data_IF_881273653339
#
_entry.id   IF_881273653339
#
_cell.length_a   1.000
_cell.length_b   1.000
_cell.length_c   1.000
_cell.angle_alpha   90.00
_cell.angle_beta   90.00
_cell.angle_gamma   90.00
#
_symmetry.space_group_name_H-M   'P 1'
#
loop_
_entity.id
_entity.type
_entity.pdbx_description
1 polymer ?
#
# COMPACT_ATOMS: atom_id res chain seq x y z
N UNK A 1 -19.25 16.43 4.14
CA UNK A 1 -18.31 16.29 5.36
C UNK A 1 -17.77 15.04 4.27
N UNK A 2 -16.46 14.81 4.25
CA UNK A 2 -15.85 13.77 3.26
C UNK A 2 -16.32 12.61 4.19
N UNK A 3 -16.33 11.28 3.77
CA UNK A 3 -16.91 9.90 4.40
C UNK A 3 -15.77 9.75 5.38
N UNK A 4 -14.31 9.65 4.97
CA UNK A 4 -13.74 9.23 5.60
C UNK A 4 -13.37 10.36 7.00
N UNK A 5 -13.97 11.39 6.96
CA UNK A 5 -13.99 12.24 8.16
C UNK A 5 -15.07 11.87 9.28
N UNK A 6 -16.20 11.37 8.54
CA UNK A 6 -17.38 10.70 9.56
C UNK A 6 -17.23 9.49 9.81
N UNK A 7 -16.04 8.80 9.41
CA UNK A 7 -15.58 7.57 10.35
C UNK A 7 -15.14 7.65 11.18
N UNK A 8 -13.99 8.92 11.03
CA UNK A 8 -12.76 9.13 12.16
C UNK A 8 -13.73 10.15 13.03
N UNK A 9 -14.75 10.91 13.35
CA UNK A 9 -15.73 11.12 13.98
C UNK A 9 -16.18 9.96 14.84
N UNK A 10 -17.06 9.15 14.11
CA UNK A 10 -17.66 7.56 14.99
C UNK A 10 -16.74 6.99 15.46
N UNK A 11 -15.07 6.87 15.28
CA UNK A 11 -14.55 6.15 15.54
C UNK A 11 -14.41 6.34 17.09
N UNK A 12 -14.25 7.15 17.51
CA UNK A 12 -14.12 8.10 18.55
C UNK A 12 -14.78 7.52 19.53
N UNK A 13 -16.33 8.03 19.30
CA UNK A 13 -17.21 7.44 20.26
C UNK A 13 -17.37 6.41 20.29
N UNK A 14 -17.18 5.12 18.95
CA UNK A 14 -17.68 3.86 19.39
C UNK A 14 -16.47 3.46 20.42
N UNK A 15 -15.22 3.70 20.16
CA UNK A 15 -14.34 3.52 21.25
C UNK A 15 -14.40 3.42 22.63
N UNK A 16 -15.12 4.78 22.83
CA UNK A 16 -15.78 4.95 24.35
C UNK A 16 -16.56 4.28 24.40
N UNK A 17 -17.66 4.19 24.17
CA UNK A 17 -18.77 3.08 23.83
C UNK A 17 -17.90 2.10 24.66
N UNK A 18 -16.99 1.28 23.54
CA UNK A 18 -16.43 -0.28 23.56
C UNK A 18 -15.34 -0.28 25.06
N UNK A 19 -14.77 0.88 25.04
CA UNK A 19 -14.03 0.67 26.39
C UNK A 19 -15.17 0.53 27.88
N UNK A 20 -15.93 1.35 28.10
CA UNK A 20 -17.39 1.27 29.13
C UNK A 20 -17.81 0.03 29.16
N UNK A 21 -17.51 -0.76 28.20
CA UNK A 21 -17.85 -2.06 28.43
C UNK A 21 -17.50 -3.22 29.29
N UNK A 22 -18.13 -3.56 30.91
CA UNK A 22 -17.33 -4.53 31.43
C UNK A 22 -17.61 -5.67 31.40
N UNK A 23 -18.04 -6.27 29.98
CA UNK A 23 -17.96 -7.67 29.58
C UNK A 23 -17.41 -8.21 28.52
N UNK A 24 -16.25 -8.89 28.47
CA UNK A 24 -15.65 -9.08 27.22
C UNK A 24 -15.86 -10.29 26.80
N UNK A 25 -17.33 -10.54 25.96
CA UNK A 25 -17.69 -11.68 25.06
C UNK A 25 -17.25 -11.23 24.05
N UNK A 26 -16.93 -12.33 23.18
CA UNK A 26 -16.33 -12.89 22.06
C UNK A 26 -16.81 -11.69 20.53
N UNK A 27 -17.76 -11.14 20.96
CA UNK A 27 -18.92 -10.49 19.69
C UNK A 27 -18.20 -8.80 19.55
N UNK A 28 -18.14 -8.35 20.92
CA UNK A 28 -17.47 -7.25 21.84
C UNK A 28 -16.15 -7.17 21.39
N UNK A 29 -15.00 -7.90 21.15
CA UNK A 29 -13.55 -8.13 20.92
C UNK A 29 -13.50 -8.26 19.51
N UNK A 30 -14.88 -9.01 18.64
CA UNK A 30 -14.28 -8.51 16.96
C UNK A 30 -15.12 -7.22 16.91
N UNK A 31 -15.93 -6.98 17.35
CA UNK A 31 -16.38 -5.57 16.95
C UNK A 31 -15.32 -4.28 17.02
N UNK A 32 -14.77 -4.40 18.52
CA UNK A 32 -13.51 -3.81 18.73
C UNK A 32 -12.42 -3.82 17.85
N UNK A 33 -12.27 -5.10 17.20
CA UNK A 33 -11.32 -5.15 16.19
C UNK A 33 -11.53 -4.96 14.48
N UNK A 34 -12.80 -4.81 14.57
CA UNK A 34 -13.44 -4.08 13.11
C UNK A 34 -13.49 -3.06 13.52
N UNK A 35 -13.56 -2.09 14.58
CA UNK A 35 -13.54 -0.60 14.87
C UNK A 35 -12.12 0.08 14.14
N UNK A 36 -11.13 -0.76 14.99
CA UNK A 36 -9.63 -0.57 15.16
C UNK A 36 -9.05 -0.78 13.79
N UNK A 37 -9.86 -1.97 12.87
CA UNK A 37 -9.42 -1.98 11.43
C UNK A 37 -9.99 -0.97 10.62
N UNK A 38 -11.06 -0.71 10.73
CA UNK A 38 -11.45 0.56 9.71
C UNK A 38 -10.99 1.74 9.85
N UNK A 39 -10.68 2.25 11.50
CA UNK A 39 -9.72 3.12 11.88
C UNK A 39 -8.87 3.45 10.96
N UNK A 40 -8.01 2.76 11.40
CA UNK A 40 -6.58 2.38 10.88
C UNK A 40 -6.75 2.78 9.25
N UNK A 41 -7.13 1.65 8.70
CA UNK A 41 -7.30 1.70 6.98
C UNK A 41 -8.25 3.67 6.59
N UNK A 42 -9.18 4.14 7.58
CA UNK A 42 -9.38 5.03 6.93
C UNK A 42 -8.13 6.68 7.18
N UNK A 43 -7.22 6.31 8.39
CA UNK A 43 -5.80 7.28 8.78
C UNK A 43 -5.23 7.01 7.22
N UNK A 44 -4.98 6.03 7.19
CA UNK A 44 -4.38 5.22 5.83
C UNK A 44 -4.89 5.90 4.82
N UNK A 45 -5.77 5.89 4.11
CA UNK A 45 -6.42 6.67 2.87
C UNK A 45 -6.07 8.03 3.06
N UNK A 46 -6.06 8.69 4.30
CA UNK A 46 -6.46 10.03 4.62
C UNK A 46 -4.68 10.61 4.57
N UNK A 47 -3.70 9.78 4.46
CA UNK A 47 -2.41 9.93 4.41
C UNK A 47 -1.97 11.06 3.45
N UNK A 48 -1.31 11.81 2.80
CA UNK A 48 -0.42 12.61 1.64
C UNK A 48 0.47 11.22 1.14
N UNK A 49 -0.25 10.89 -0.35
CA UNK A 49 0.70 9.80 -0.79
C UNK A 49 2.05 9.92 -0.63
N UNK A 50 2.83 9.75 -0.60
CA UNK A 50 4.49 9.76 -1.17
C UNK A 50 5.39 9.00 -1.66
N UNK A 51 5.93 9.05 -2.24
CA UNK A 51 6.75 8.06 -3.00
C UNK A 51 7.20 6.85 -2.55
N UNK A 52 7.47 7.08 -1.30
CA UNK A 52 7.91 5.68 0.02
C UNK A 52 7.12 4.95 0.21
N UNK A 53 5.97 4.99 -0.34
CA UNK A 53 4.72 4.30 -0.14
C UNK A 53 4.55 3.38 -1.40
N UNK A 54 5.66 3.65 -2.70
CA UNK A 54 4.92 2.87 -3.91
C UNK A 54 6.43 1.84 -4.19
N UNK A 55 7.53 2.54 -3.70
CA UNK A 55 8.57 1.80 -3.79
C UNK A 55 9.88 2.09 -3.07
N UNK A 56 11.28 1.44 -2.48
CA UNK A 56 12.00 1.80 -1.57
C UNK A 56 12.49 3.07 -1.77
N UNK A 57 12.61 3.65 -0.83
CA UNK A 57 13.09 5.49 -0.93
C UNK A 57 14.42 5.58 0.56
N UNK A 58 15.39 6.45 0.24
CA UNK A 58 16.01 7.17 0.89
C UNK A 58 15.34 8.08 1.76
N UNK A 59 16.25 8.60 3.18
CA UNK A 59 15.24 9.57 3.60
C UNK A 59 15.26 10.56 2.57
N UNK A 60 15.79 11.20 1.71
CA UNK A 60 16.17 12.15 0.94
C UNK A 60 15.44 12.18 -0.10
N UNK A 61 14.34 10.60 -0.07
CA UNK A 61 13.36 10.49 -1.53
C UNK A 61 13.75 10.15 -2.63
N UNK A 62 15.15 10.02 -2.65
CA UNK A 62 16.11 8.79 -3.77
C UNK A 62 15.79 7.62 -3.91
N UNK A 63 15.60 7.00 -5.14
CA UNK A 63 15.02 6.03 -4.76
C UNK A 63 16.21 4.86 -4.34
N UNK A 64 15.69 3.40 -3.81
CA UNK A 64 16.54 2.54 -3.72
C UNK A 64 16.39 1.33 -4.54
N UNK A 65 17.41 0.70 -5.40
CA UNK A 65 17.26 -0.37 -6.26
C UNK A 65 17.80 -1.21 -5.55
N UNK A 66 17.24 -2.45 -5.62
CA UNK A 66 17.31 -3.86 -4.85
C UNK A 66 18.46 -4.40 -5.61
N UNK A 67 20.03 -3.60 -5.00
CA UNK A 67 21.50 -4.34 -5.58
C UNK A 67 21.56 -5.67 -5.98
N UNK A 68 22.15 -6.52 -7.00
CA UNK A 68 22.14 -8.04 -7.09
C UNK A 68 23.36 -8.15 -5.98
N UNK A 69 22.59 -9.60 -5.60
CA UNK A 69 23.65 -10.11 -4.31
C UNK A 69 25.33 -10.61 -3.71
N UNK A 70 25.56 -9.32 -4.68
CA UNK A 70 27.66 -9.38 -5.21
C UNK A 70 28.08 -8.98 -3.69
N UNK A 71 27.88 -9.85 -2.86
CA UNK A 71 28.49 -9.58 -1.17
C UNK A 71 29.81 -9.14 -0.69
N UNK A 72 30.22 -7.97 -1.27
CA UNK A 72 31.40 -7.56 -0.55
C UNK A 72 30.75 -6.82 0.39
N UNK A 73 31.51 -6.82 1.49
CA UNK A 73 31.77 -6.89 3.13
C UNK A 73 30.94 -5.02 3.63
N UNK A 74 30.77 -4.45 2.45
CA UNK A 74 30.43 -2.92 2.56
C UNK A 74 28.77 -2.97 1.83
N UNK A 75 28.36 -3.76 1.51
CA UNK A 75 26.94 -3.73 1.45
C UNK A 75 25.84 -4.17 2.57
N UNK A 76 25.98 -4.44 3.75
CA UNK A 76 25.42 -4.62 5.22
C UNK A 76 24.58 -3.77 5.23
N UNK A 77 25.14 -2.47 5.09
CA UNK A 77 24.42 -0.83 5.78
C UNK A 77 23.31 -0.89 4.61
N UNK A 78 23.53 -0.72 3.60
CA UNK A 78 22.74 -0.84 2.09
C UNK A 78 21.35 -1.77 2.77
N UNK A 79 21.66 -3.37 2.96
CA UNK A 79 20.61 -4.32 3.33
C UNK A 79 19.77 -3.62 4.24
N UNK A 80 20.17 -2.89 5.19
CA UNK A 80 19.25 -2.58 6.63
C UNK A 80 18.51 -1.42 6.15
N UNK A 81 19.16 -0.32 5.31
CA UNK A 81 18.65 0.53 4.94
C UNK A 81 17.02 0.60 3.34
N UNK A 82 17.55 -0.44 3.14
CA UNK A 82 16.70 -0.85 1.74
C UNK A 82 15.38 -1.68 2.64
N UNK A 83 15.64 -2.80 3.28
CA UNK A 83 15.12 -3.30 4.76
C UNK A 83 14.05 -2.35 5.19
N UNK A 84 14.48 -1.50 6.05
CA UNK A 84 13.53 -0.51 6.44
C UNK A 84 12.54 0.53 5.94
N UNK A 85 13.67 0.99 4.34
CA UNK A 85 12.80 1.25 3.33
C UNK A 85 11.41 0.69 2.64
N UNK A 86 11.44 -0.46 2.49
CA UNK A 86 10.63 -1.63 2.36
C UNK A 86 9.45 -1.77 3.23
N UNK A 87 9.82 -1.73 4.18
CA UNK A 87 8.65 -1.61 5.34
C UNK A 87 7.48 -0.50 5.19
N UNK A 88 7.94 0.70 4.34
CA UNK A 88 7.08 1.98 4.36
C UNK A 88 6.21 1.56 2.94
N UNK A 89 6.88 0.47 1.85
CA UNK A 89 6.26 0.41 0.80
C UNK A 89 4.88 -0.47 1.09
N UNK A 90 3.54 0.04 0.38
CA UNK A 90 2.02 -0.43 0.68
C UNK A 90 2.14 -1.86 -0.38
N UNK A 91 2.57 -1.60 -1.81
CA UNK A 91 2.26 -2.81 -2.95
C UNK A 91 2.98 -3.49 -3.21
N UNK A 92 2.72 -5.00 -3.31
CA UNK A 92 4.13 -6.12 -4.14
C UNK A 92 4.34 -5.54 -5.10
N UNK A 93 5.33 -5.90 -5.63
CA UNK A 93 5.80 -6.03 -6.94
C UNK A 93 6.48 -5.00 -7.71
N UNK A 94 5.85 -3.41 -7.55
CA UNK A 94 6.06 -2.19 -8.06
C UNK A 94 7.81 -1.69 -8.09
N UNK A 95 8.15 -1.44 -8.90
CA UNK A 95 9.38 -1.01 -9.49
C UNK A 95 9.63 0.11 -10.14
N UNK A 96 10.09 1.26 -9.67
CA UNK A 96 10.48 2.24 -10.87
C UNK A 96 11.54 1.47 -12.30
N UNK A 97 11.07 2.28 -13.31
CA UNK A 97 11.72 1.78 -14.62
C UNK A 97 12.29 2.74 -15.07
N UNK A 98 13.05 2.54 -16.26
CA UNK A 98 13.52 3.96 -17.36
C UNK A 98 12.47 4.82 -16.91
N UNK A 99 13.30 6.37 -17.23
CA UNK A 99 12.15 7.73 -17.42
C UNK A 99 11.18 7.58 -17.19
N UNK A 100 10.23 7.59 -15.87
CA UNK A 100 8.87 7.57 -15.29
C UNK A 100 7.49 6.48 -15.76
N UNK A 101 8.71 5.04 -15.85
CA UNK A 101 7.42 4.09 -15.85
C UNK A 101 7.73 3.63 -14.55
N UNK A 102 6.59 2.68 -13.78
CA UNK A 102 5.82 2.23 -12.68
C UNK A 102 6.15 0.79 -13.44
N UNK A 103 6.48 0.01 -13.03
CA UNK A 103 6.26 -2.10 -13.33
C UNK A 103 5.71 -2.70 -12.18
N UNK A 104 5.53 -3.12 -12.43
CA UNK A 104 5.17 -4.87 -11.75
C UNK A 104 5.26 -6.53 -12.93
N UNK A 105 6.13 -7.18 -12.71
CA UNK A 105 6.51 -7.67 -13.61
C UNK A 105 5.45 -8.92 -13.06
N UNK A 106 5.44 -9.51 -12.39
CA UNK A 106 4.21 -10.46 -11.68
C UNK A 106 3.16 -10.47 -12.20
N UNK A 107 2.22 -9.14 -12.33
CA UNK A 107 1.21 -8.35 -12.57
C UNK A 107 0.84 -8.38 -14.33
N UNK A 108 2.86 -8.42 -14.78
CA UNK A 108 2.45 -8.09 -16.06
C UNK A 108 2.25 -6.24 -16.54
N UNK A 109 2.42 -5.70 -15.68
CA UNK A 109 1.90 -3.87 -15.63
C UNK A 109 3.02 -3.40 -15.68
N UNK A 110 2.56 -2.24 -16.75
CA UNK A 110 3.50 -1.48 -16.49
C UNK A 110 2.77 0.07 -16.76
N UNK A 111 2.91 1.26 -15.91
CA UNK A 111 2.15 2.09 -15.88
C UNK A 111 3.49 3.28 -16.52
N UNK A 112 2.79 4.18 -17.24
CA UNK A 112 3.55 5.10 -17.95
C UNK A 112 3.27 6.22 -17.66
N UNK A 113 4.14 7.19 -16.84
CA UNK A 113 3.29 8.30 -15.31
C UNK A 113 3.73 9.48 -16.75
N UNK A 114 4.24 9.84 -17.51
CA UNK A 114 4.37 10.79 -18.28
C UNK A 114 3.17 11.24 -19.16
N UNK A 115 2.25 9.71 -19.47
CA UNK A 115 1.54 9.65 -20.25
C UNK A 115 0.34 9.33 -19.93
N UNK A 116 -0.07 9.11 -18.32
CA UNK A 116 -0.70 8.55 -17.50
C UNK A 116 -1.68 7.44 -18.43
N UNK A 117 -0.86 6.18 -18.86
CA UNK A 117 -1.35 5.12 -19.52
C UNK A 117 -0.72 3.75 -18.43
N UNK A 118 -1.68 2.85 -19.09
CA UNK A 118 -1.44 1.66 -18.58
C UNK A 118 -1.51 0.59 -19.30
N UNK A 119 -0.42 -0.31 -19.64
CA UNK A 119 -0.48 -1.93 -20.04
C UNK A 119 -0.64 -2.66 -19.44
N UNK A 120 -1.45 -3.82 -19.69
CA UNK A 120 -1.22 -5.02 -18.87
C UNK A 120 -0.79 -6.21 -19.48
N UNK A 121 -0.02 -7.37 -20.20
CA UNK A 121 0.21 -8.03 -20.74
C UNK A 121 -0.27 -9.44 -20.08
N UNK A 122 -1.46 -10.16 -20.62
CA UNK A 122 -2.42 -11.19 -20.75
C UNK A 122 -1.49 -12.72 -21.85
N UNK A 123 -1.81 -13.60 -21.54
CA UNK A 123 -0.87 -14.91 -22.21
C UNK A 123 -0.92 -14.58 -23.64
N UNK A 124 -2.12 -14.17 -24.30
CA UNK A 124 -3.03 -14.09 -25.45
C UNK A 124 -3.34 -12.61 -25.92
N UNK A 125 -3.15 -11.65 -25.00
CA UNK A 125 -3.65 -10.30 -25.64
C UNK A 125 -3.15 -9.18 -24.83
N UNK A 126 -2.85 -8.34 -25.13
CA UNK A 126 -2.64 -6.57 -24.61
C UNK A 126 -4.06 -6.18 -24.40
N UNK A 127 -3.75 -5.99 -23.05
CA UNK A 127 -4.91 -4.96 -22.03
C UNK A 127 -4.02 -4.03 -21.89
N UNK A 128 -4.92 -2.78 -22.05
CA UNK A 128 -4.04 -1.41 -21.30
C UNK A 128 -5.60 -0.30 -21.49
N UNK A 129 -5.01 0.59 -21.26
CA UNK A 129 -6.12 1.52 -20.31
C UNK A 129 -5.41 3.24 -20.82
N UNK A 130 -6.10 4.23 -20.91
CA UNK A 130 -5.36 5.30 -20.48
C UNK A 130 -6.06 5.90 -19.14
N UNK A 131 -5.54 6.14 -18.25
CA UNK A 131 -6.34 6.94 -17.09
C UNK A 131 -6.87 8.02 -17.36
N UNK A 132 -6.55 8.98 -18.66
CA UNK A 132 -7.93 9.81 -19.27
C UNK A 132 -9.26 9.23 -19.57
N UNK A 133 -9.71 9.23 -18.05
CA UNK A 133 -11.17 9.80 -17.69
C UNK A 133 -11.18 10.46 -16.69
N UNK A 134 -9.93 11.05 -16.58
CA UNK A 134 -9.77 12.31 -15.71
C UNK A 134 -9.18 11.87 -14.13
N UNK A 135 -9.81 10.55 -14.02
CA UNK A 135 -9.43 10.13 -12.48
C UNK A 135 -8.50 8.82 -12.38
N UNK A 136 -7.59 8.34 -11.68
CA UNK A 136 -6.89 6.99 -11.03
C UNK A 136 -8.37 5.83 -10.87
N UNK A 137 -9.15 6.36 -11.15
CA UNK A 137 -10.23 5.12 -10.99
C UNK A 137 -10.82 3.73 -11.74
N UNK A 138 -9.43 4.17 -13.07
CA UNK A 138 -9.43 3.20 -14.32
C UNK A 138 -8.49 1.92 -13.76
N UNK A 139 -7.26 2.04 -12.72
CA UNK A 139 -6.69 0.83 -12.25
C UNK A 139 -7.58 0.42 -11.10
N UNK A 140 -8.45 1.01 -10.39
CA UNK A 140 -9.33 0.41 -9.64
C UNK A 140 -10.35 -0.45 -10.05
N UNK A 141 -10.83 -0.23 -11.56
CA UNK A 141 -11.56 -1.13 -12.46
C UNK A 141 -10.22 -2.07 -13.36
N UNK A 142 -9.30 -2.40 -12.93
CA UNK A 142 -8.39 -3.02 -13.72
C UNK A 142 -8.41 -4.45 -12.58
N UNK A 143 -8.69 -5.46 -12.44
CA UNK A 143 -8.61 -6.91 -12.00
C UNK A 143 -6.90 -6.86 -11.75
N UNK A 144 -6.11 -6.62 -11.63
CA UNK A 144 -5.23 -6.28 -11.28
C UNK A 144 -3.98 -7.46 -10.39
N UNK A 145 -5.43 -7.66 -9.34
CA UNK A 145 -4.90 -8.59 -8.37
C UNK A 145 -3.61 -7.96 -7.45
N UNK A 146 -3.77 -6.83 -7.67
CA UNK A 146 -2.84 -5.92 -6.05
C UNK A 146 -2.86 -6.16 -5.10
N UNK A 147 -1.69 -7.01 -4.33
CA UNK A 147 -1.35 -7.31 -2.80
C UNK A 147 -0.48 -5.75 -2.14
N UNK A 148 -0.96 -5.83 -1.34
CA UNK A 148 -0.73 -5.00 -0.02
C UNK A 148 0.37 -6.02 0.48
N UNK A 149 1.43 -5.15 1.52
CA UNK A 149 3.00 -5.59 1.79
C UNK A 149 2.46 -6.26 3.08
N UNK A 150 2.62 -7.42 3.60
CA UNK A 150 2.57 -7.88 5.21
C UNK A 150 2.73 -6.61 6.35
N UNK A 151 3.77 -5.29 6.12
CA UNK A 151 3.82 -4.16 6.63
C UNK A 151 2.46 -3.24 6.31
N UNK A 152 1.87 -3.07 5.58
CA UNK A 152 1.32 -2.26 5.35
C UNK A 152 0.03 -2.63 5.70
N UNK A 153 -0.37 -4.40 5.88
CA UNK A 153 -1.26 -5.06 6.20
C UNK A 153 -1.47 -4.76 8.11
N UNK A 154 0.29 -4.96 8.64
CA UNK A 154 0.43 -4.69 9.97
C UNK A 154 -0.12 -3.53 10.80
N UNK A 155 0.31 -2.36 9.47
CA UNK A 155 -0.61 -0.67 9.47
C UNK A 155 -1.82 -0.37 9.89
N UNK A 156 -2.61 -1.40 9.27
CA UNK A 156 -3.85 -1.29 9.12
C UNK A 156 -4.84 -2.29 10.09
N UNK A 157 -3.71 -3.25 11.25
CA UNK A 157 -3.98 -4.09 12.12
C UNK A 157 -4.96 -5.41 11.58
N UNK A 158 -4.07 -5.81 10.53
CA UNK A 158 -4.43 -6.98 9.48
C UNK A 158 -3.22 -7.71 10.24
N UNK A 159 -3.18 -8.57 11.69
CA UNK A 159 -1.72 -9.70 11.76
C UNK A 159 -2.47 -10.55 10.83
N UNK A 160 -0.98 -10.92 10.20
CA UNK A 160 -1.36 -12.21 9.17
C UNK A 160 -1.36 -13.43 10.76
N UNK A 161 -2.52 -13.66 11.24
CA UNK A 161 -2.35 -15.00 12.18
C UNK A 161 -1.58 -16.43 11.27
N UNK A 162 -0.56 -16.22 11.20
CA UNK A 162 -0.21 -17.83 10.65
C UNK A 162 -0.78 -18.96 11.83
#
# INVERSE_FOLDING_TARGET
>A
MPLSDFVLEQADDLLKVCDNCNQSDELDLARREFIVRVTNYTKLLKQPLKQEMFVPCLEDGNIIEPEPLEFDGTNQLHFYKYDEAEKKVLFHGFHLSAANEVKNNSLKLTLFLSMYQFVQVRQNCLGGGDLFGETTEALAYADLGIELTPSALQQIGINNRV
#
